data_IF_892320566860
#
_entry.id   IF_892320566860
#
_cell.length_a   1.000
_cell.length_b   1.000
_cell.length_c   1.000
_cell.angle_alpha   90.00
_cell.angle_beta   90.00
_cell.angle_gamma   90.00
#
_symmetry.space_group_name_H-M   'P 1'
#
loop_
_entity.id
_entity.type
_entity.pdbx_description
1 polymer ?
#
# COMPACT_ATOMS: atom_id res chain seq x y z
N UNK A 1 17.32 1.71 7.07
CA UNK A 1 16.29 0.49 6.78
C UNK A 1 16.99 -0.57 5.05
N UNK A 2 17.83 -0.85 5.52
CA UNK A 2 18.56 -1.86 3.96
C UNK A 2 17.56 -2.48 3.19
N UNK A 3 16.88 -3.25 4.18
CA UNK A 3 15.55 -4.22 3.27
C UNK A 3 14.53 -3.72 3.10
N UNK A 4 13.89 -2.74 3.84
CA UNK A 4 12.93 -1.67 2.74
C UNK A 4 13.14 -1.04 1.48
N UNK A 5 14.57 -0.22 1.66
CA UNK A 5 14.35 0.29 0.54
C UNK A 5 14.99 0.04 -0.73
N UNK A 6 14.72 -1.63 -1.07
CA UNK A 6 13.94 -1.91 -2.66
C UNK A 6 13.10 -2.20 -2.85
N UNK A 7 12.12 -2.41 -1.87
CA UNK A 7 10.75 -2.13 -1.74
C UNK A 7 10.00 -3.26 -2.66
N UNK A 8 10.47 -4.70 -1.69
CA UNK A 8 10.68 -5.80 -2.37
C UNK A 8 9.17 -6.67 -2.44
N UNK A 9 8.72 -5.73 -2.02
CA UNK A 9 6.63 -6.48 -2.16
C UNK A 9 6.32 -5.50 -2.75
N UNK A 10 6.52 -4.27 -3.54
CA UNK A 10 5.89 -3.39 -4.39
C UNK A 10 5.92 -4.70 -5.48
N UNK A 11 4.59 -4.19 -6.62
CA UNK A 11 4.08 -5.04 -7.49
C UNK A 11 4.57 -4.13 -8.87
N UNK A 12 5.77 -3.62 -8.84
CA UNK A 12 6.52 -3.23 -10.69
C UNK A 12 6.38 -3.53 -11.46
N UNK A 13 5.78 -4.65 -11.72
CA UNK A 13 5.52 -5.24 -13.05
C UNK A 13 3.49 -5.21 -13.42
N UNK A 14 2.87 -4.70 -12.71
CA UNK A 14 1.60 -4.38 -12.56
C UNK A 14 1.31 -3.38 -13.64
N UNK A 15 1.79 -2.09 -13.94
CA UNK A 15 2.05 -1.42 -14.96
C UNK A 15 2.31 -1.58 -16.31
N UNK A 16 3.09 -2.41 -15.99
CA UNK A 16 3.26 -2.84 -17.48
C UNK A 16 2.51 -4.31 -17.93
N UNK A 17 1.99 -4.67 -16.93
CA UNK A 17 1.02 -5.76 -17.26
C UNK A 17 -0.26 -5.27 -17.51
N UNK A 18 -0.98 -4.75 -16.92
CA UNK A 18 -2.57 -4.22 -17.27
C UNK A 18 -1.87 -3.04 -19.01
N UNK A 19 -0.85 -2.64 -19.20
CA UNK A 19 -0.92 -1.66 -20.19
C UNK A 19 -1.66 -1.23 -21.12
N UNK A 20 -2.57 -2.46 -21.76
CA UNK A 20 -3.32 -2.83 -22.29
C UNK A 20 -4.92 -1.91 -21.92
N UNK A 21 -5.05 -1.69 -20.85
CA UNK A 21 -6.23 -0.94 -20.29
C UNK A 21 -7.19 -0.08 -20.75
N UNK A 22 -6.16 0.58 -20.72
CA UNK A 22 -6.05 2.09 -21.63
C UNK A 22 -6.21 2.26 -23.01
N UNK A 23 -6.06 0.99 -23.98
CA UNK A 23 -6.86 0.67 -24.87
C UNK A 23 -8.09 0.16 -25.49
N UNK A 24 -8.61 -0.67 -24.08
CA UNK A 24 -9.54 -0.85 -23.88
C UNK A 24 -10.73 0.37 -23.67
N UNK A 25 -10.08 1.55 -23.29
CA UNK A 25 -11.08 2.99 -22.77
C UNK A 25 -11.24 2.74 -20.98
N UNK A 26 -10.37 1.64 -20.14
CA UNK A 26 -10.28 1.64 -19.08
C UNK A 26 -9.36 2.51 -18.22
N UNK A 27 -10.06 3.24 -17.57
CA UNK A 27 -9.22 3.86 -16.34
C UNK A 27 -8.49 2.59 -15.14
N UNK A 28 -7.07 3.33 -14.96
CA UNK A 28 -6.22 3.06 -13.96
C UNK A 28 -6.12 3.90 -12.57
N UNK A 29 -6.09 3.17 -11.57
CA UNK A 29 -6.30 3.34 -10.33
C UNK A 29 -3.97 2.95 -9.64
N UNK A 30 -3.64 3.50 -9.32
CA UNK A 30 -2.00 3.56 -8.77
C UNK A 30 -2.19 3.91 -7.36
N UNK A 31 -1.19 3.33 -6.32
CA UNK A 31 -0.95 4.06 -5.19
C UNK A 31 0.59 4.83 -5.48
N UNK A 32 0.48 5.63 -4.47
CA UNK A 32 1.22 7.03 -4.38
C UNK A 32 2.59 6.43 -3.91
N UNK A 33 2.11 5.71 -2.62
CA UNK A 33 2.56 5.43 -1.14
C UNK A 33 3.40 3.55 -1.37
N UNK A 34 3.91 3.03 -0.66
CA UNK A 34 4.25 2.06 -0.81
C UNK A 34 3.62 1.64 0.19
N UNK A 35 3.06 -0.08 0.19
CA UNK A 35 2.26 -0.69 0.97
C UNK A 35 2.93 -0.43 2.62
N UNK A 36 4.17 -0.99 2.35
CA UNK A 36 4.90 -0.67 4.00
C UNK A 36 4.30 0.26 4.93
N UNK A 37 4.08 1.76 4.33
CA UNK A 37 3.35 2.64 5.04
C UNK A 37 2.26 2.32 5.04
N UNK A 38 1.03 2.04 4.36
CA UNK A 38 -0.52 1.65 4.49
C UNK A 38 -0.46 0.44 3.76
N UNK A 39 -1.42 -0.49 3.52
CA UNK A 39 -1.40 -1.58 3.13
C UNK A 39 -3.34 -1.26 2.27
N UNK A 40 -3.12 -0.74 1.14
CA UNK A 40 -4.53 -0.23 0.67
C UNK A 40 -5.47 -1.13 0.00
N UNK A 41 -4.85 -2.20 0.00
CA UNK A 41 -5.28 -3.57 -0.53
C UNK A 41 -6.49 -4.43 0.74
N UNK A 42 -6.10 -3.59 2.23
CA UNK A 42 -7.00 -4.09 3.54
C UNK A 42 -7.63 -3.16 4.61
N UNK A 43 -8.96 -3.49 4.30
CA UNK A 43 -10.02 -2.86 5.53
C UNK A 43 -9.79 -1.75 6.00
N UNK A 44 -10.07 -0.23 6.76
CA UNK A 44 -9.62 0.49 7.23
C UNK A 44 -9.65 0.19 9.20
N UNK A 45 -10.47 -1.43 8.73
CA UNK A 45 -10.31 -1.29 10.63
C UNK A 45 -9.95 -2.58 10.93
N UNK A 46 -8.86 -2.68 10.01
CA UNK A 46 -7.45 -4.06 9.73
C UNK A 46 -8.44 -5.33 9.89
N UNK A 47 -9.76 -5.76 9.96
CA UNK A 47 -10.04 -7.12 9.74
C UNK A 47 -9.31 -8.24 8.82
N UNK A 48 -9.01 -9.30 9.51
CA UNK A 48 -8.37 -10.04 8.58
C UNK A 48 -9.37 -10.49 7.56
N UNK A 49 -9.17 -10.54 6.41
CA UNK A 49 -10.24 -10.99 5.05
C UNK A 49 -10.18 -12.40 4.81
N UNK A 50 -8.91 -13.61 5.13
CA UNK A 50 -9.17 -14.74 5.18
C UNK A 50 -8.53 -15.07 6.57
N UNK A 51 -9.09 -16.88 6.64
CA UNK A 51 -8.45 -17.27 7.35
C UNK A 51 -6.74 -17.43 7.55
N UNK A 52 -5.77 -17.35 8.24
CA UNK A 52 -4.22 -17.66 8.05
C UNK A 52 -3.43 -16.72 8.54
N UNK A 53 -2.28 -16.84 8.33
CA UNK A 53 -1.30 -15.93 8.39
C UNK A 53 -1.87 -15.11 7.25
N UNK A 54 -1.65 -13.68 7.51
CA UNK A 54 -2.02 -12.42 6.49
C UNK A 54 -1.16 -11.20 7.37
N UNK A 55 -0.57 -10.46 6.36
CA UNK A 55 -0.78 -9.18 6.79
C UNK A 55 -1.55 -8.19 7.11
N UNK A 56 -0.85 -7.37 7.84
CA UNK A 56 -2.66 -6.32 8.30
C UNK A 56 -2.28 -5.48 7.54
N UNK A 57 -3.24 -4.09 7.68
CA UNK A 57 -3.29 -3.05 7.20
C UNK A 57 -2.02 -1.49 7.54
N UNK A 58 -1.04 -2.25 8.54
CA UNK A 58 -0.10 -1.87 8.72
C UNK A 58 1.22 -2.75 8.77
N UNK A 59 1.83 -3.30 7.66
CA UNK A 59 3.09 -4.35 7.51
C UNK A 59 3.82 -3.61 8.51
N UNK A 60 4.31 -5.21 8.89
CA UNK A 60 5.60 -5.11 9.68
C UNK A 60 6.52 -6.21 9.51
N UNK A 61 6.26 -6.73 8.19
CA UNK A 61 6.81 -7.77 8.03
C UNK A 61 6.31 -7.98 6.87
N UNK A 62 7.59 -8.08 5.82
CA UNK A 62 7.55 -8.51 4.44
C UNK A 62 7.15 -10.03 3.67
N UNK A 63 6.96 -9.87 2.86
CA UNK A 63 6.27 -11.39 2.46
C UNK A 63 7.40 -12.94 2.56
N UNK A 64 8.62 -12.49 2.23
CA UNK A 64 9.46 -13.29 2.50
C UNK A 64 9.26 -13.84 4.62
N UNK A 65 8.94 -12.78 5.02
CA UNK A 65 9.18 -13.13 6.81
C UNK A 65 10.18 -12.73 7.06
N UNK A 66 10.87 -11.91 6.65
CA UNK A 66 12.21 -10.91 7.68
C UNK A 66 11.12 -9.47 7.74
N UNK A 67 11.96 -9.15 9.23
CA UNK A 67 11.35 -7.05 9.97
C UNK A 67 11.29 -6.93 8.64
N UNK A 68 10.03 -5.70 8.65
CA UNK A 68 10.15 -4.72 7.80
C UNK A 68 11.12 -3.75 8.11
N UNK A 69 10.84 -2.85 9.78
CA UNK A 69 11.60 -2.26 10.41
C UNK A 69 12.97 -2.75 11.17
N UNK A 70 14.11 -2.14 10.92
CA UNK A 70 14.38 -1.85 12.51
C UNK A 70 14.05 -1.91 13.80
N UNK A 71 14.59 -2.71 14.69
CA UNK A 71 13.70 -2.77 16.10
C UNK A 71 13.63 -1.36 16.91
N UNK A 72 12.38 -1.07 17.16
CA UNK A 72 12.36 0.37 17.41
C UNK A 72 11.66 1.40 16.50
N UNK A 73 11.84 1.18 15.02
CA UNK A 73 11.23 1.77 14.33
C UNK A 73 10.32 1.77 13.17
N UNK A 74 9.15 1.20 14.16
CA UNK A 74 8.10 1.03 13.14
C UNK A 74 6.96 2.24 13.76
N UNK A 75 6.38 3.04 12.58
CA UNK A 75 5.33 4.11 12.63
C UNK A 75 4.84 3.52 14.35
N UNK A 76 4.76 5.01 14.70
CA UNK A 76 3.80 4.98 16.23
C UNK A 76 2.49 4.96 15.80
N UNK A 77 1.96 4.97 16.86
CA UNK A 77 0.29 4.69 16.52
C UNK A 77 -0.51 6.13 16.37
N UNK A 78 -0.18 7.58 16.22
CA UNK A 78 -0.12 8.52 16.44
C UNK A 78 0.33 8.70 14.51
N UNK A 79 1.37 8.24 13.96
CA UNK A 79 1.98 8.05 13.09
C UNK A 79 0.70 7.70 12.13
N UNK A 80 0.37 6.53 12.79
CA UNK A 80 -0.84 5.45 11.84
C UNK A 80 -1.84 6.36 11.72
N UNK A 81 -2.12 6.36 12.67
CA UNK A 81 -3.60 6.95 12.33
C UNK A 81 -3.37 8.34 11.32
N UNK A 82 -2.77 9.18 11.25
CA UNK A 82 -2.07 9.76 10.26
C UNK A 82 -2.02 9.24 8.83
N UNK A 83 -1.69 8.13 8.67
CA UNK A 83 -1.64 7.21 7.50
C UNK A 83 -2.99 6.91 6.97
N UNK A 84 -3.66 6.22 8.36
CA UNK A 84 -5.17 6.31 7.93
C UNK A 84 -5.70 7.62 7.36
N UNK A 85 -5.42 8.72 7.74
CA UNK A 85 -6.66 9.36 7.45
C UNK A 85 -6.09 10.19 6.04
N UNK A 86 -4.79 10.16 6.31
CA UNK A 86 -4.21 10.89 4.64
C UNK A 86 -3.67 10.18 3.62
N UNK A 87 -3.83 8.82 3.73
CA UNK A 87 -3.37 7.83 2.52
C UNK A 87 -4.52 6.69 2.46
N UNK A 88 -4.93 6.37 3.56
CA UNK A 88 -6.26 5.34 3.33
C UNK A 88 -7.54 6.24 3.13
N UNK A 89 -7.97 7.31 3.71
CA UNK A 89 -9.01 8.34 3.65
C UNK A 89 -9.36 8.94 2.32
N UNK A 90 -8.20 9.38 1.94
CA UNK A 90 -7.96 10.23 0.60
C UNK A 90 -8.33 9.27 -0.57
N UNK A 91 -7.73 7.78 -0.54
CA UNK A 91 -8.30 6.51 -1.34
C UNK A 91 -10.12 6.70 -1.89
N UNK A 92 -11.00 6.97 -0.88
CA UNK A 92 -12.08 6.77 -1.30
C UNK A 92 -12.66 8.24 -1.77
N UNK A 93 -11.59 9.41 -1.88
CA UNK A 93 -12.50 10.64 -2.20
C UNK A 93 -11.42 10.77 -3.43
N UNK A 94 -12.59 11.18 -4.69
CA UNK A 94 -11.67 11.04 -6.54
C UNK A 94 -10.90 12.60 -6.40
N UNK A 95 -10.03 12.82 -5.58
CA UNK A 95 -9.72 14.06 -5.77
C UNK A 95 -8.18 13.85 -5.31
N UNK A 96 -7.09 13.95 -6.25
CA UNK A 96 -6.20 13.99 -6.40
C UNK A 96 -5.83 13.39 -7.53
N UNK A 97 -6.82 13.26 -8.91
CA UNK A 97 -6.14 12.68 -10.14
C UNK A 97 -5.76 14.16 -10.67
N UNK A 98 -4.41 14.55 -10.72
CA UNK A 98 -4.42 15.26 -11.55
C UNK A 98 -4.51 15.20 -13.19
N UNK A 99 -5.71 15.29 -13.94
CA UNK A 99 -6.05 15.07 -15.33
C UNK A 99 -5.06 16.21 -15.84
N UNK A 100 -4.35 15.33 -16.45
CA UNK A 100 -3.47 16.17 -17.99
C UNK A 100 -4.42 15.33 -18.92
N UNK A 101 -5.29 15.76 -19.86
CA UNK A 101 -5.54 15.40 -20.87
C UNK A 101 -4.55 15.51 -22.41
#
# INVERSE_FOLDING_TARGET
MPQAQSLPDTDWHIPRLYQFAQELGASTLAAEYSRFVIDLNRPSDDKPLYVGATTGLYPATLFDGEPLFVEGQAPSSEEREQYLHEVWGLTTAPSRKSWRG
#
